data_IF_300505396921
#
_entry.id   IF_300505396921
#
_cell.length_a   1.000
_cell.length_b   1.000
_cell.length_c   1.000
_cell.angle_alpha   90.00
_cell.angle_beta   90.00
_cell.angle_gamma   90.00
#
_symmetry.space_group_name_H-M   'P 1'
#
loop_
_entity.id
_entity.type
_entity.pdbx_description
1 polymer ?
#
# COMPACT_ATOMS: atom_id res chain seq x y z
N UNK A 1 8.77 11.70 13.87
CA UNK A 1 8.27 12.42 12.97
C UNK A 1 6.68 11.52 12.67
N UNK A 2 5.70 12.44 12.88
CA UNK A 2 4.49 11.61 12.38
C UNK A 2 3.74 11.82 11.33
N UNK A 3 3.93 13.36 10.67
CA UNK A 3 3.67 14.13 9.80
C UNK A 3 3.88 13.38 8.52
N UNK A 4 5.23 12.83 8.76
CA UNK A 4 6.31 12.26 7.52
C UNK A 4 5.58 11.18 7.10
N UNK A 5 5.67 10.26 8.13
CA UNK A 5 4.97 8.60 8.31
C UNK A 5 3.75 8.74 7.90
N UNK A 6 2.70 10.14 8.23
CA UNK A 6 1.53 10.02 7.18
C UNK A 6 1.06 10.54 6.13
N UNK A 7 2.51 11.16 5.74
CA UNK A 7 2.31 11.44 4.08
C UNK A 7 2.78 9.89 3.49
N UNK A 8 4.15 9.72 3.91
CA UNK A 8 4.60 8.69 3.30
C UNK A 8 3.54 7.43 3.11
N UNK A 9 2.78 6.65 4.22
CA UNK A 9 2.17 5.70 3.83
C UNK A 9 0.98 5.97 2.80
N UNK A 10 0.32 7.50 2.90
CA UNK A 10 -0.25 7.69 2.01
C UNK A 10 0.28 7.68 0.32
N UNK A 11 1.63 8.32 0.02
CA UNK A 11 2.49 8.39 -0.91
C UNK A 11 2.63 6.64 -1.45
N UNK A 12 2.87 5.97 -0.61
CA UNK A 12 2.91 4.27 -1.29
C UNK A 12 1.72 3.85 -1.10
N UNK A 13 0.74 4.16 -0.53
CA UNK A 13 -0.42 3.37 -0.93
C UNK A 13 -0.98 3.86 -2.46
N UNK A 14 -0.48 5.61 -2.70
CA UNK A 14 -0.77 6.36 -3.76
C UNK A 14 -0.23 4.65 -5.03
N UNK A 15 1.19 5.32 -4.97
CA UNK A 15 1.98 4.69 -5.49
C UNK A 15 1.71 3.19 -6.41
N UNK A 16 1.27 2.65 -4.99
CA UNK A 16 0.48 0.71 -5.54
C UNK A 16 -0.37 1.04 -6.00
N UNK A 17 -1.44 2.15 -6.00
CA UNK A 17 -2.63 2.13 -7.02
C UNK A 17 -1.92 2.70 -8.29
N UNK A 18 -0.47 3.02 -8.56
CA UNK A 18 -0.57 3.02 -10.21
C UNK A 18 -0.10 4.32 -10.62
N UNK A 19 0.03 5.40 -9.68
CA UNK A 19 0.29 6.71 -10.05
C UNK A 19 1.34 7.00 -9.92
N UNK A 20 1.73 7.53 -11.16
CA UNK A 20 3.36 8.40 -11.07
C UNK A 20 3.97 8.90 -10.04
N UNK A 21 5.18 8.88 -9.37
CA UNK A 21 5.49 9.35 -7.93
C UNK A 21 5.24 10.74 -8.06
N UNK A 22 5.27 11.99 -8.90
CA UNK A 22 4.87 13.54 -8.70
C UNK A 22 3.58 13.36 -8.20
N UNK A 23 2.69 12.77 -9.10
CA UNK A 23 1.02 12.83 -8.06
C UNK A 23 0.52 11.80 -7.32
N UNK A 24 1.44 10.55 -6.95
CA UNK A 24 1.32 10.20 -6.19
C UNK A 24 1.17 10.90 -4.48
N UNK A 25 2.88 11.67 -4.85
CA UNK A 25 3.34 12.63 -3.92
C UNK A 25 2.77 13.94 -3.39
N UNK A 26 1.72 14.42 -5.04
CA UNK A 26 0.91 16.00 -4.65
C UNK A 26 -0.43 15.29 -4.17
N UNK A 27 -0.74 14.24 -4.46
CA UNK A 27 -2.15 13.59 -3.41
C UNK A 27 -1.54 12.92 -2.28
N UNK A 28 -0.54 12.72 -1.86
CA UNK A 28 -0.44 12.31 -0.46
C UNK A 28 -0.50 13.33 0.37
N UNK A 29 0.44 14.88 -0.32
CA UNK A 29 -0.47 15.94 0.43
C UNK A 29 -1.39 16.51 1.08
N UNK A 30 -1.68 16.53 -0.62
CA UNK A 30 -3.73 16.89 0.12
C UNK A 30 -4.39 15.91 0.49
N UNK A 31 -4.09 15.03 1.03
CA UNK A 31 -4.35 14.00 1.87
C UNK A 31 -3.88 14.05 3.49
N UNK A 32 -3.21 14.92 3.61
CA UNK A 32 -2.69 15.56 4.83
C UNK A 32 -3.42 16.56 5.19
N UNK A 33 -3.34 17.00 4.00
CA UNK A 33 -3.91 18.73 4.56
C UNK A 33 -5.79 18.82 4.57
N UNK A 34 -6.36 17.53 4.01
CA UNK A 34 -7.23 17.22 4.70
C UNK A 34 -8.11 16.20 5.47
N UNK A 35 -7.11 15.71 5.90
CA UNK A 35 -6.68 15.02 7.10
C UNK A 35 -7.39 15.36 8.67
N UNK A 36 -8.12 15.04 9.45
CA UNK A 36 -8.06 15.57 10.83
C UNK A 36 -7.45 16.28 11.75
N UNK A 37 -6.71 16.42 11.41
CA UNK A 37 -5.81 16.98 12.04
C UNK A 37 -5.60 18.27 12.28
N UNK A 38 -5.23 18.60 13.71
CA UNK A 38 -4.91 20.29 14.12
C UNK A 38 -4.37 21.60 13.20
N UNK A 39 -4.99 22.32 13.28
CA UNK A 39 -4.66 23.31 12.28
C UNK A 39 -3.14 23.64 12.07
N UNK A 40 -2.74 23.67 12.87
CA UNK A 40 -1.56 23.94 13.59
C UNK A 40 -0.34 23.12 12.99
N UNK A 41 -0.74 21.35 13.06
CA UNK A 41 -0.01 20.83 12.39
C UNK A 41 -0.30 20.90 11.05
N UNK A 42 -1.36 21.59 10.03
CA UNK A 42 -1.15 21.75 8.83
C UNK A 42 -0.02 22.53 8.22
N UNK A 43 0.46 23.26 8.94
CA UNK A 43 1.81 24.06 8.70
C UNK A 43 2.82 23.90 7.67
N UNK A 44 2.90 24.60 6.59
CA UNK A 44 3.89 24.45 5.56
C UNK A 44 5.22 23.66 6.49
N UNK A 45 5.45 24.08 7.10
CA UNK A 45 6.76 23.32 7.88
C UNK A 45 6.79 21.68 7.73
N UNK A 46 5.54 20.82 7.64
CA UNK A 46 5.16 19.45 7.81
C UNK A 46 5.33 18.84 6.59
N UNK A 47 5.09 19.62 5.66
CA UNK A 47 4.92 18.99 4.07
C UNK A 47 5.49 19.49 2.87
N UNK A 48 5.82 21.06 3.61
CA UNK A 48 6.37 21.76 2.17
C UNK A 48 7.66 21.54 1.52
N UNK A 49 8.56 20.80 2.50
CA UNK A 49 9.98 20.31 2.63
C UNK A 49 10.01 19.06 1.89
N UNK A 50 8.83 17.81 1.23
CA UNK A 50 8.85 17.03 1.02
C UNK A 50 8.95 17.23 -0.50
N UNK A 51 10.18 17.28 -1.36
CA UNK A 51 10.27 17.03 -2.63
C UNK A 51 10.37 15.85 -3.13
N UNK A 52 10.03 15.74 -4.82
CA UNK A 52 9.97 15.23 -5.73
C UNK A 52 11.68 15.34 -6.73
N UNK A 53 12.63 14.50 -6.63
CA UNK A 53 13.71 14.62 -7.67
C UNK A 53 14.14 13.76 -8.49
N UNK A 54 14.21 13.90 -9.78
CA UNK A 54 14.57 13.05 -10.71
C UNK A 54 13.10 12.02 -11.26
N UNK A 55 13.56 10.98 -12.23
CA UNK A 55 12.54 10.75 -12.49
C UNK A 55 11.06 10.36 -11.98
N UNK A 56 9.92 10.66 -12.61
CA UNK A 56 8.61 10.73 -12.24
C UNK A 56 7.91 9.37 -12.59
N UNK A 57 8.16 8.54 -13.00
CA UNK A 57 7.66 7.35 -14.17
C UNK A 57 6.90 6.72 -12.75
N UNK A 58 6.06 5.55 -13.07
CA UNK A 58 5.13 5.18 -12.08
C UNK A 58 6.30 3.69 -12.29
N UNK A 59 5.39 3.40 -10.99
CA UNK A 59 6.53 1.83 -10.63
C UNK A 59 5.51 0.83 -10.94
N UNK A 60 6.09 -0.24 -11.52
CA UNK A 60 5.57 -1.14 -11.48
C UNK A 60 5.59 -2.29 -10.36
N UNK A 61 4.03 -2.41 -9.33
CA UNK A 61 4.50 -3.15 -8.60
C UNK A 61 3.69 -4.86 -9.38
N UNK A 62 4.44 -5.78 -8.96
CA UNK A 62 3.74 -6.84 -9.29
C UNK A 62 2.64 -7.39 -8.35
N UNK A 63 1.83 -7.04 -8.85
CA UNK A 63 0.44 -7.62 -7.77
C UNK A 63 0.14 -9.07 -8.60
N UNK A 64 0.00 -10.21 -7.88
CA UNK A 64 -0.08 -11.45 -8.04
C UNK A 64 -0.14 -12.39 -6.70
N UNK A 65 -0.69 -13.30 -6.47
CA UNK A 65 -0.33 -14.48 -5.45
C UNK A 65 0.52 -15.51 -6.33
N UNK A 66 1.84 -15.29 -6.45
CA UNK A 66 2.34 -16.72 -6.75
C UNK A 66 1.65 -18.09 -6.75
N UNK A 67 2.30 -18.62 -8.01
CA UNK A 67 1.07 -19.99 -8.39
C UNK A 67 1.72 -21.00 -7.71
N UNK A 68 2.61 -20.73 -7.08
CA UNK A 68 3.16 -22.05 -5.84
C UNK A 68 2.11 -22.08 -4.20
N UNK A 69 1.79 -20.74 -4.12
CA UNK A 69 1.14 -20.27 -2.59
C UNK A 69 0.09 -20.73 -3.53
N UNK A 70 -0.97 -20.20 -4.81
CA UNK A 70 -2.11 -21.42 -5.16
C UNK A 70 -2.26 -22.83 -4.93
N UNK A 71 -1.12 -23.11 -5.27
CA UNK A 71 -0.51 -24.52 -5.33
C UNK A 71 -1.01 -25.42 -4.42
N UNK A 72 0.13 -24.81 -3.35
CA UNK A 72 -0.19 -25.08 -2.00
C UNK A 72 -1.39 -24.44 -1.10
N UNK A 73 -2.17 -24.19 -0.87
CA UNK A 73 -3.60 -23.73 -0.63
C UNK A 73 -4.50 -25.10 -1.33
N UNK A 74 -4.00 -25.17 -2.49
CA UNK A 74 -5.15 -26.22 -3.25
C UNK A 74 -4.53 -27.85 -2.33
N UNK A 75 -3.35 -28.01 -2.67
CA UNK A 75 -2.99 -29.40 -1.82
C UNK A 75 -3.27 -29.16 -0.01
N UNK A 76 -3.47 -28.10 0.69
CA UNK A 76 -3.79 -28.16 1.91
C UNK A 76 -5.47 -28.62 2.04
N UNK A 77 -6.48 -28.13 0.94
CA UNK A 77 -7.82 -28.09 0.99
C UNK A 77 -7.45 -29.54 0.43
N UNK A 78 -7.38 -30.25 -0.53
CA UNK A 78 -7.55 -31.69 -0.69
C UNK A 78 -7.24 -32.97 0.75
N UNK A 79 -6.20 -32.25 1.10
CA UNK A 79 -5.65 -32.94 2.32
C UNK A 79 -6.53 -33.22 3.19
N UNK A 80 -7.38 -31.97 3.50
CA UNK A 80 -8.29 -31.66 5.00
C UNK A 80 -9.57 -32.58 4.48
N UNK A 81 -9.71 -32.33 2.97
CA UNK A 81 -11.31 -32.81 2.43
C UNK A 81 -11.25 -34.56 2.41
N UNK A 82 -10.11 -34.76 1.90
CA UNK A 82 -9.61 -36.12 2.58
C UNK A 82 -9.49 -37.11 3.95
N UNK A 83 -8.97 -36.37 4.69
CA UNK A 83 -8.91 -36.81 6.47
C UNK A 83 -10.48 -36.53 7.05
N UNK A 84 -11.42 -35.44 6.30
CA UNK A 84 -12.67 -35.03 7.05
C UNK A 84 -13.55 -36.61 6.40
N UNK A 85 -13.24 -36.83 4.67
CA UNK A 85 -14.43 -38.07 4.37
C UNK A 85 -13.67 -39.15 5.40
N UNK A 86 -12.03 -39.66 5.72
CA UNK A 86 -12.03 -40.80 6.70
C UNK A 86 -12.81 -40.62 7.66
N UNK A 87 -12.35 -39.28 8.43
CA UNK A 87 -13.07 -39.40 10.04
C UNK A 87 -14.60 -39.72 9.94
N UNK A 88 -15.67 -39.26 8.63
CA UNK A 88 -16.59 -39.57 8.71
C UNK A 88 -17.41 -41.33 8.33
N UNK A 89 -16.24 -41.70 7.58
CA UNK A 89 -17.02 -43.22 7.51
C UNK A 89 -16.48 -44.48 8.67
#
# INVERSE_FOLDING_TARGET
>A
EQSTTHIFNRFYRHLAGGLPKGQALQQAKRDYLNSELPSFQKSPYYWAGLVLIGDGAPVAFKTGWPLWMIAGGGLLLCGVLMVGYWLRR
#
